data_IF_808131362129
#
_entry.id   IF_808131362129
#
_cell.length_a   1.000
_cell.length_b   1.000
_cell.length_c   1.000
_cell.angle_alpha   90.00
_cell.angle_beta   90.00
_cell.angle_gamma   90.00
#
_symmetry.space_group_name_H-M   'P 1'
#
loop_
_entity.id
_entity.type
_entity.pdbx_description
1 polymer ?
#
# COMPACT_ATOMS: atom_id res chain seq x y z
N UNK A 1 -59.69 6.43 -10.85
CA UNK A 1 -59.40 6.56 -12.13
C UNK A 1 -57.83 7.07 -12.05
N UNK A 2 -56.59 6.57 -11.84
CA UNK A 2 -55.15 7.09 -11.52
C UNK A 2 -54.87 8.07 -12.31
N UNK A 3 -53.55 8.50 -12.30
CA UNK A 3 -53.69 9.85 -12.91
C UNK A 3 -51.70 9.99 -12.86
N UNK A 4 -51.08 10.36 -14.19
CA UNK A 4 -49.72 10.48 -14.28
C UNK A 4 -48.69 9.96 -14.31
N UNK A 5 -48.00 9.89 -15.79
CA UNK A 5 -47.22 10.27 -16.22
C UNK A 5 -45.66 9.37 -15.75
N UNK A 6 -45.81 8.78 -16.71
CA UNK A 6 -43.58 8.62 -17.53
C UNK A 6 -42.49 8.67 -16.81
N UNK A 7 -41.82 7.83 -16.31
CA UNK A 7 -40.10 7.77 -16.07
C UNK A 7 -39.85 8.23 -17.25
N UNK A 8 -39.05 9.30 -16.23
CA UNK A 8 -37.74 9.83 -17.21
C UNK A 8 -36.49 9.07 -16.15
N UNK A 9 -35.39 9.15 -16.88
CA UNK A 9 -34.40 8.35 -16.63
C UNK A 9 -33.63 9.55 -16.35
N UNK A 10 -33.33 10.04 -15.43
CA UNK A 10 -32.36 10.74 -15.35
C UNK A 10 -31.24 10.13 -14.17
N UNK A 11 -30.28 9.85 -14.44
CA UNK A 11 -29.12 9.85 -13.53
C UNK A 11 -28.55 10.90 -12.32
N UNK A 12 -29.06 10.62 -11.33
CA UNK A 12 -28.36 11.79 -10.61
C UNK A 12 -28.08 10.87 -9.06
N UNK A 13 -26.93 11.01 -8.80
CA UNK A 13 -25.94 10.08 -7.22
C UNK A 13 -26.39 10.80 -6.06
N UNK A 14 -26.92 9.94 -5.11
CA UNK A 14 -27.87 10.39 -3.71
C UNK A 14 -25.94 10.04 -3.18
N UNK A 15 -24.80 11.18 -2.91
CA UNK A 15 -23.99 10.97 -1.65
C UNK A 15 -24.86 10.63 -0.63
N UNK A 16 -24.12 9.38 0.05
CA UNK A 16 -24.50 9.23 1.19
C UNK A 16 -23.19 9.51 2.29
N UNK A 17 -23.20 10.65 2.53
CA UNK A 17 -22.12 10.95 4.03
C UNK A 17 -22.29 9.78 4.66
N UNK A 18 -20.62 9.74 4.66
CA UNK A 18 -20.86 8.72 6.38
C UNK A 18 -19.26 9.40 6.85
N UNK A 19 -19.37 10.44 7.12
CA UNK A 19 -18.33 11.09 7.69
C UNK A 19 -17.93 10.29 9.27
N UNK A 20 -16.64 9.74 8.83
CA UNK A 20 -16.45 8.93 10.21
C UNK A 20 -14.75 8.66 9.99
N UNK A 21 -14.10 9.13 10.77
CA UNK A 21 -11.82 8.44 11.05
C UNK A 21 -11.50 9.06 10.10
N UNK A 22 -10.91 9.99 9.99
CA UNK A 22 -8.99 10.30 10.21
C UNK A 22 -8.62 9.15 9.21
N UNK A 23 -8.93 8.84 7.88
CA UNK A 23 -8.29 7.88 6.99
C UNK A 23 -7.14 9.02 6.65
N UNK A 24 -5.63 9.11 6.35
CA UNK A 24 -4.77 9.75 5.87
C UNK A 24 -4.92 9.68 4.29
N UNK A 25 -5.51 10.09 3.44
CA UNK A 25 -5.85 9.89 2.17
C UNK A 25 -4.69 9.47 1.20
N UNK A 26 -4.01 8.65 1.48
CA UNK A 26 -2.62 8.47 0.71
C UNK A 26 -3.49 7.89 -0.97
N UNK A 27 -4.11 8.87 -1.41
CA UNK A 27 -4.85 8.80 -2.81
C UNK A 27 -4.21 9.72 -3.75
N UNK A 28 -2.75 8.50 -3.95
CA UNK A 28 -1.95 8.91 -5.54
C UNK A 28 -1.42 7.70 -5.93
N UNK A 29 -2.29 6.47 -6.98
CA UNK A 29 -1.61 6.08 -7.62
C UNK A 29 -2.74 5.02 -8.57
N UNK A 30 -2.99 5.74 -9.21
CA UNK A 30 -3.52 5.44 -10.61
C UNK A 30 -2.14 5.23 -11.33
N UNK A 31 -1.50 4.35 -11.20
CA UNK A 31 -0.58 3.75 -12.12
C UNK A 31 -1.02 2.00 -12.16
N UNK A 32 -1.13 1.82 -13.37
CA UNK A 32 -1.69 0.33 -13.82
C UNK A 32 -0.68 -0.73 -13.52
N UNK A 33 -0.81 -1.28 -12.16
CA UNK A 33 0.21 -1.78 -11.97
C UNK A 33 0.16 -3.61 -11.82
N UNK A 34 1.13 -4.03 -12.66
CA UNK A 34 1.18 -5.39 -12.85
C UNK A 34 1.03 -6.26 -11.72
N UNK A 35 0.11 -6.43 -11.13
CA UNK A 35 0.02 -7.00 -10.00
C UNK A 35 -0.94 -8.62 -9.48
N UNK A 36 -1.36 -8.52 -8.25
CA UNK A 36 -2.18 -9.65 -7.98
C UNK A 36 -3.59 -9.01 -8.55
N UNK A 37 -4.74 -9.70 -8.76
CA UNK A 37 -6.20 -9.39 -9.06
C UNK A 37 -6.77 -9.30 -7.80
N UNK A 38 -6.67 -8.35 -6.87
CA UNK A 38 -6.96 -7.83 -5.45
C UNK A 38 -7.88 -6.55 -5.81
N UNK A 39 -9.10 -6.67 -4.89
CA UNK A 39 -9.85 -5.03 -4.89
C UNK A 39 -8.78 -4.26 -4.62
N UNK A 40 -9.49 -2.78 -4.91
CA UNK A 40 -9.09 -1.61 -4.66
C UNK A 40 -8.65 -1.85 -2.95
N UNK A 41 -9.81 -2.47 -2.44
CA UNK A 41 -10.40 -1.90 -0.99
C UNK A 41 -9.17 -2.36 -0.10
N UNK A 42 -9.01 -3.97 -0.95
CA UNK A 42 -7.98 -4.77 -0.48
C UNK A 42 -6.40 -4.62 -0.58
N UNK A 43 -6.32 -3.81 -1.89
CA UNK A 43 -4.82 -3.19 -1.99
C UNK A 43 -4.68 -2.28 -1.01
N UNK A 44 -5.59 -1.26 -0.58
CA UNK A 44 -5.19 0.06 0.34
C UNK A 44 -5.01 -0.72 1.68
N UNK A 45 -5.75 -1.71 2.43
CA UNK A 45 -5.63 -1.81 3.31
C UNK A 45 -3.72 -2.75 3.38
N UNK A 46 -4.04 -3.44 2.53
CA UNK A 46 -2.24 -3.98 2.17
C UNK A 46 -1.38 -2.88 2.15
N UNK A 47 -1.79 -2.00 1.63
CA UNK A 47 -0.52 -0.91 1.79
C UNK A 47 -0.58 -0.15 2.80
N UNK A 48 -1.63 -0.11 3.18
CA UNK A 48 -1.49 0.71 4.68
C UNK A 48 -0.39 -0.24 5.91
N UNK A 49 -1.41 -1.56 5.96
CA UNK A 49 -0.66 -2.30 6.79
C UNK A 49 1.02 -2.65 6.54
N UNK A 50 1.75 -2.94 5.26
CA UNK A 50 2.95 -2.95 5.05
C UNK A 50 3.62 -1.29 5.70
N UNK A 51 2.79 -0.56 5.19
CA UNK A 51 3.45 1.13 5.59
C UNK A 51 4.01 1.12 7.14
N UNK A 52 2.44 1.15 7.77
CA UNK A 52 2.60 1.31 9.53
C UNK A 52 3.51 0.06 9.53
N UNK A 53 3.58 -0.97 9.57
CA UNK A 53 4.59 -2.12 10.01
C UNK A 53 6.15 -1.63 9.46
N UNK A 54 6.22 -1.21 8.21
CA UNK A 54 7.59 -0.59 8.12
C UNK A 54 7.65 0.28 9.07
N UNK A 55 7.48 1.82 9.17
CA UNK A 55 7.44 2.89 10.30
C UNK A 55 7.79 2.08 11.52
N UNK A 56 7.02 0.99 12.26
CA UNK A 56 7.40 0.82 13.05
C UNK A 56 8.55 -0.03 13.49
N UNK A 57 9.25 -1.00 12.66
CA UNK A 57 10.33 -1.59 11.99
C UNK A 57 11.77 -0.63 12.26
N UNK A 58 11.14 0.14 11.49
CA UNK A 58 12.31 1.24 11.08
C UNK A 58 13.67 1.84 11.93
N UNK A 59 12.92 2.04 13.11
CA UNK A 59 13.63 1.94 14.79
C UNK A 59 14.49 1.05 15.29
N UNK A 60 13.26 -0.40 14.83
CA UNK A 60 14.11 -1.70 15.41
C UNK A 60 14.74 -2.09 15.17
N UNK A 61 15.62 -3.28 15.84
CA UNK A 61 17.19 -3.55 15.83
C UNK A 61 16.44 -5.19 14.71
N UNK A 62 15.38 -5.23 13.73
CA UNK A 62 14.84 -6.27 13.20
C UNK A 62 15.92 -6.81 12.32
N UNK A 63 16.18 -8.56 12.03
CA UNK A 63 17.12 -8.55 10.96
C UNK A 63 15.84 -8.70 9.94
N UNK A 64 16.70 -8.69 8.20
CA UNK A 64 16.31 -9.15 7.21
C UNK A 64 15.43 -10.06 7.49
N UNK A 65 15.52 -11.43 7.70
CA UNK A 65 13.95 -12.73 7.97
C UNK A 65 13.44 -12.22 8.45
N UNK A 66 13.20 -11.36 9.76
CA UNK A 66 12.06 -11.24 10.67
C UNK A 66 11.16 -9.65 10.02
N UNK A 67 12.01 -9.26 9.24
CA UNK A 67 10.52 -8.22 8.45
C UNK A 67 10.18 -8.38 6.79
N UNK A 68 10.77 -9.52 6.27
CA UNK A 68 10.56 -10.57 5.63
C UNK A 68 8.89 -11.52 5.62
N UNK A 69 9.51 -12.14 6.91
CA UNK A 69 8.57 -13.10 7.84
C UNK A 69 7.03 -12.32 8.10
N UNK A 70 7.57 -10.98 8.50
CA UNK A 70 6.46 -9.99 8.56
C UNK A 70 5.73 -9.45 7.44
N UNK A 71 6.21 -9.01 6.40
CA UNK A 71 5.89 -8.61 5.05
C UNK A 71 4.83 -10.15 4.59
N UNK A 72 5.50 -11.13 5.12
CA UNK A 72 4.76 -12.45 4.29
C UNK A 72 3.22 -12.78 5.17
N UNK A 73 3.08 -12.42 6.25
CA UNK A 73 1.68 -12.68 7.42
C UNK A 73 1.34 -11.45 6.81
N UNK A 74 1.38 -10.37 6.49
CA UNK A 74 0.30 -8.94 6.16
C UNK A 74 -0.31 -9.45 4.54
N UNK A 75 0.99 -10.00 3.42
CA UNK A 75 0.39 -10.64 2.58
C UNK A 75 -0.63 -11.55 2.48
N UNK A 76 -0.25 -12.35 3.25
CA UNK A 76 -1.06 -13.36 3.22
C UNK A 76 -2.78 -13.25 4.47
N UNK A 77 -2.78 -12.50 5.09
CA UNK A 77 -3.32 -11.56 5.53
C UNK A 77 -4.66 -11.07 4.75
N UNK A 78 -4.22 -10.71 3.94
CA UNK A 78 -5.08 -10.17 2.73
C UNK A 78 -4.51 -11.07 1.41
N UNK A 79 -4.26 -11.98 1.14
CA UNK A 79 -4.68 -13.13 0.61
C UNK A 79 -3.47 -12.95 -0.61
N UNK A 80 -2.54 -11.91 -0.31
CA UNK A 80 -1.50 -11.82 -1.49
C UNK A 80 -0.69 -13.00 -1.14
N UNK A 81 -0.15 -13.57 -2.29
CA UNK A 81 1.28 -14.63 -1.98
C UNK A 81 2.08 -13.96 -2.78
N UNK A 82 2.38 -13.32 -3.93
CA UNK A 82 3.38 -13.12 -4.88
C UNK A 82 3.73 -11.08 -4.74
N UNK A 83 4.05 -11.26 -2.77
CA UNK A 83 4.30 -10.06 -2.72
C UNK A 83 5.54 -9.40 -3.00
N UNK A 84 6.46 -10.36 -3.21
CA UNK A 84 7.87 -9.97 -3.58
C UNK A 84 7.90 -9.10 -4.75
N UNK A 85 6.80 -9.95 -6.23
CA UNK A 85 6.67 -9.25 -6.89
C UNK A 85 6.02 -7.63 -7.29
N UNK A 86 5.39 -7.46 -6.60
CA UNK A 86 4.08 -6.36 -6.29
C UNK A 86 4.44 -5.39 -5.95
N UNK A 87 4.82 -4.40 -6.92
CA UNK A 87 4.96 -2.81 -6.85
C UNK A 87 5.03 -2.17 -5.72
N UNK A 88 3.56 -2.05 -5.49
CA UNK A 88 3.06 -1.52 -4.36
C UNK A 88 3.54 -1.85 -2.63
N UNK A 89 3.65 -3.16 -2.59
CA UNK A 89 4.52 -3.53 -1.37
C UNK A 89 5.82 -2.59 -0.90
N UNK A 90 6.72 -2.42 -2.52
CA UNK A 90 7.85 -1.65 -2.16
C UNK A 90 7.29 -0.20 -1.96
N UNK A 91 6.41 0.60 -2.64
CA UNK A 91 6.18 1.61 -2.07
C UNK A 91 5.35 2.03 -1.09
N UNK A 92 4.91 1.01 -0.45
CA UNK A 92 4.08 1.06 0.99
C UNK A 92 5.68 1.18 2.28
N UNK A 93 6.38 -0.14 1.47
CA UNK A 93 7.92 -0.03 1.90
C UNK A 93 8.42 1.86 2.13
N UNK A 94 8.52 2.37 1.07
CA UNK A 94 8.97 3.48 1.15
C UNK A 94 8.26 4.64 1.94
N UNK A 95 6.90 4.56 2.09
CA UNK A 95 5.80 5.33 2.87
C UNK A 95 6.09 5.22 3.88
N UNK A 96 6.37 3.96 4.73
CA UNK A 96 7.22 3.35 5.84
C UNK A 96 8.57 4.03 6.04
N UNK A 97 8.94 4.05 5.76
CA UNK A 97 10.38 4.48 5.87
C UNK A 97 10.22 6.21 5.86
N UNK A 98 9.66 6.77 5.08
CA UNK A 98 9.41 8.37 5.56
C UNK A 98 8.87 9.10 6.34
N UNK A 99 7.67 7.91 6.41
CA UNK A 99 6.64 8.41 7.94
C UNK A 99 7.29 8.05 9.35
N UNK A 100 8.83 6.94 9.44
CA UNK A 100 9.44 6.66 10.15
C UNK A 100 10.85 7.89 10.35
N UNK A 101 10.67 9.13 9.04
CA UNK A 101 11.64 10.12 9.30
C UNK A 101 13.16 9.40 8.93
N UNK A 102 13.42 8.23 8.27
CA UNK A 102 14.64 7.99 7.12
C UNK A 102 14.80 8.55 6.15
N UNK A 103 15.55 9.06 5.71
CA UNK A 103 15.83 10.00 4.28
C UNK A 103 15.95 9.14 3.23
N UNK A 104 15.93 9.76 1.94
CA UNK A 104 15.50 8.43 0.80
C UNK A 104 16.95 8.21 0.49
N UNK A 105 18.21 8.92 0.83
CA UNK A 105 19.54 8.75 0.33
C UNK A 105 20.10 7.51 1.54
N UNK A 106 19.44 7.33 2.85
CA UNK A 106 19.77 6.44 3.54
C UNK A 106 19.16 5.12 3.26
N UNK A 107 17.93 4.99 2.35
CA UNK A 107 17.19 3.62 2.47
C UNK A 107 17.82 2.65 2.02
N UNK A 108 19.57 2.33 1.66
CA UNK A 108 19.89 1.44 0.89
C UNK A 108 20.95 1.05 1.86
N UNK A 109 21.17 1.53 3.09
CA UNK A 109 22.10 1.22 4.34
C UNK A 109 21.23 0.72 5.13
N UNK A 110 19.82 0.91 5.14
CA UNK A 110 18.91 0.01 5.85
C UNK A 110 19.02 -1.67 5.42
N UNK A 111 19.65 -2.51 6.84
CA UNK A 111 20.42 -3.95 7.29
C UNK A 111 19.38 -4.61 6.62
N UNK A 112 18.12 -4.70 6.94
CA UNK A 112 16.92 -5.36 6.54
C UNK A 112 16.31 -5.12 5.23
N UNK A 113 16.86 -4.45 4.73
CA UNK A 113 16.28 -4.25 3.29
C UNK A 113 17.35 -4.63 2.26
N UNK A 114 18.29 -4.62 2.80
CA UNK A 114 19.41 -5.11 1.99
C UNK A 114 19.17 -6.46 0.90
N UNK A 115 18.35 -7.28 1.68
CA UNK A 115 18.23 -8.53 0.93
C UNK A 115 16.99 -8.53 -0.42
N UNK A 116 16.17 -7.70 -0.33
CA UNK A 116 15.03 -6.89 -1.04
C UNK A 116 15.30 -6.84 -2.14
N UNK A 117 16.59 -5.55 -2.04
CA UNK A 117 17.02 -5.16 -2.89
C UNK A 117 18.39 -5.44 -3.83
N UNK A 118 18.84 -6.11 -3.05
CA UNK A 118 20.09 -6.33 -3.88
C UNK A 118 19.47 -7.60 -5.05
N UNK A 119 18.76 -8.18 -4.59
CA UNK A 119 17.93 -9.46 -6.04
C UNK A 119 17.21 -8.73 -6.97
N UNK A 120 16.83 -7.56 -6.78
CA UNK A 120 16.42 -6.91 -8.16
C UNK A 120 16.33 -5.07 -7.71
N UNK A 121 17.14 -4.25 -9.15
CA UNK A 121 17.33 -2.98 -8.24
C UNK A 121 16.35 -2.50 -8.73
N UNK A 122 15.05 -2.34 -9.34
CA UNK A 122 13.57 -2.22 -9.91
C UNK A 122 13.17 -1.72 -8.24
N UNK A 123 12.93 -2.81 -7.22
CA UNK A 123 12.81 -2.66 -6.32
C UNK A 123 13.17 -1.21 -5.28
N UNK A 124 14.05 -1.25 -5.66
CA UNK A 124 15.13 -0.09 -4.96
C UNK A 124 14.48 1.41 -5.43
N UNK A 125 13.77 1.33 -6.88
CA UNK A 125 13.41 2.46 -7.71
C UNK A 125 11.92 2.58 -6.97
N UNK A 126 11.45 1.96 -6.60
CA UNK A 126 10.01 1.77 -6.38
C UNK A 126 10.06 2.29 -5.05
N UNK A 127 10.57 2.03 -4.02
CA UNK A 127 11.12 2.50 -2.42
C UNK A 127 10.76 3.99 -2.83
N UNK A 128 11.77 4.27 -3.83
CA UNK A 128 12.29 5.75 -4.01
C UNK A 128 11.61 6.64 -4.51
N UNK A 129 10.44 6.46 -5.57
CA UNK A 129 9.46 6.80 -6.05
C UNK A 129 8.44 6.65 -5.06
N UNK A 130 8.00 6.19 -3.90
CA UNK A 130 7.25 6.34 -2.83
C UNK A 130 7.39 7.87 -1.97
N UNK A 131 8.58 7.95 -1.79
CA UNK A 131 9.20 9.44 -1.10
C UNK A 131 8.27 10.44 -1.64
#
# INVERSE_FOLDING_TARGET
>A
MGLVLMVSGCSISESISSSSDSSRSISRSSTSSSGPEVSEETRKAYVNDVSTYTEAVAESAVTADDFMRGLSKIAQKHGISDWESYEYTYKAIGQGLKEAGIPKDQVKDLPYLNVLISSNSQRLDWIKDAY
#
